data_IF_030627757936
#
_entry.id   IF_030627757936
#
_cell.length_a   1.000
_cell.length_b   1.000
_cell.length_c   1.000
_cell.angle_alpha   90.00
_cell.angle_beta   90.00
_cell.angle_gamma   90.00
#
_symmetry.space_group_name_H-M   'P 1'
#
loop_
_entity.id
_entity.type
_entity.pdbx_description
1 polymer ?
#
# COMPACT_ATOMS: atom_id res chain seq x y z
N UNK A 1 18.21 -64.64 -74.03
CA UNK A 1 17.01 -64.40 -72.71
C UNK A 1 17.96 -63.86 -71.85
N UNK A 2 17.42 -63.21 -71.00
CA UNK A 2 18.13 -61.80 -70.12
C UNK A 2 17.84 -62.64 -69.39
N UNK A 3 18.97 -62.60 -68.43
CA UNK A 3 19.00 -62.91 -67.04
C UNK A 3 19.23 -61.53 -66.21
N UNK A 4 18.14 -61.24 -65.18
CA UNK A 4 17.54 -60.26 -64.78
C UNK A 4 17.80 -60.86 -63.68
N UNK A 5 19.06 -60.46 -62.32
CA UNK A 5 18.96 -60.54 -61.14
C UNK A 5 19.11 -59.10 -60.28
N UNK A 6 17.57 -59.09 -60.27
CA UNK A 6 17.39 -57.62 -59.23
C UNK A 6 17.97 -58.21 -57.60
N UNK A 7 18.73 -57.26 -57.40
CA UNK A 7 19.45 -56.42 -56.05
C UNK A 7 18.31 -56.24 -55.28
N UNK A 8 18.07 -57.15 -53.92
CA UNK A 8 17.19 -56.80 -52.99
C UNK A 8 17.59 -55.33 -52.24
N UNK A 9 17.32 -54.26 -52.65
CA UNK A 9 17.62 -53.17 -51.91
C UNK A 9 16.63 -53.19 -50.47
N UNK A 10 17.28 -53.35 -50.04
CA UNK A 10 16.82 -53.09 -48.00
C UNK A 10 16.88 -51.47 -47.82
N UNK A 11 16.01 -50.85 -47.89
CA UNK A 11 15.68 -49.56 -47.87
C UNK A 11 15.36 -49.31 -46.01
N UNK A 12 16.72 -49.41 -45.41
CA UNK A 12 16.83 -49.02 -43.74
C UNK A 12 16.45 -47.59 -43.67
N UNK A 13 14.94 -47.04 -44.01
CA UNK A 13 13.85 -45.98 -43.58
C UNK A 13 14.92 -45.69 -41.76
N UNK A 14 15.95 -44.67 -41.59
CA UNK A 14 15.94 -44.24 -40.36
C UNK A 14 15.22 -43.38 -40.22
N UNK A 15 13.71 -43.75 -39.86
CA UNK A 15 12.89 -42.78 -38.78
C UNK A 15 14.00 -41.75 -38.10
N UNK A 16 13.93 -40.70 -38.32
CA UNK A 16 14.80 -39.67 -37.19
C UNK A 16 13.48 -39.68 -36.20
N UNK A 17 13.27 -40.13 -34.88
CA UNK A 17 12.89 -40.11 -34.23
C UNK A 17 13.45 -38.83 -33.45
N UNK A 18 12.65 -37.58 -34.08
CA UNK A 18 12.88 -36.32 -33.82
C UNK A 18 11.86 -36.30 -32.58
N UNK A 19 12.17 -37.17 -31.37
CA UNK A 19 11.58 -36.36 -30.21
C UNK A 19 11.94 -34.91 -29.73
N UNK A 20 10.29 -34.37 -30.44
CA UNK A 20 9.81 -33.42 -29.65
C UNK A 20 9.54 -32.81 -28.46
N UNK A 21 11.00 -32.74 -27.82
CA UNK A 21 10.77 -32.27 -26.50
C UNK A 21 10.05 -31.52 -26.13
N UNK A 22 8.97 -31.84 -24.93
CA UNK A 22 7.85 -30.69 -25.02
C UNK A 22 8.02 -29.39 -24.96
N UNK A 23 7.67 -28.88 -25.50
CA UNK A 23 8.12 -27.02 -26.25
C UNK A 23 7.86 -26.58 -24.71
N UNK A 24 8.80 -25.83 -24.22
CA UNK A 24 9.06 -25.05 -22.86
C UNK A 24 7.85 -24.21 -23.32
N UNK A 25 6.75 -23.80 -22.64
CA UNK A 25 5.50 -22.94 -22.28
C UNK A 25 6.05 -21.68 -21.35
N UNK A 26 7.06 -21.21 -21.29
CA UNK A 26 7.71 -19.96 -20.83
C UNK A 26 7.92 -18.92 -21.97
N UNK A 27 6.74 -18.23 -23.15
CA UNK A 27 7.07 -17.13 -23.68
C UNK A 27 6.04 -16.57 -24.06
N UNK A 28 4.92 -16.50 -23.26
CA UNK A 28 3.66 -15.58 -23.62
C UNK A 28 2.89 -15.07 -22.60
N UNK A 29 3.76 -14.54 -21.92
CA UNK A 29 3.36 -13.79 -20.57
C UNK A 29 4.15 -12.66 -20.42
N UNK A 30 3.88 -11.51 -21.35
CA UNK A 30 4.25 -10.40 -20.80
C UNK A 30 3.07 -9.56 -21.35
N UNK A 31 3.00 -8.57 -20.95
CA UNK A 31 1.89 -7.64 -21.34
C UNK A 31 0.15 -7.60 -20.93
N UNK A 32 -0.11 -8.10 -20.15
CA UNK A 32 -1.31 -7.56 -19.10
C UNK A 32 -1.72 -8.53 -17.91
N UNK A 33 -1.37 -7.80 -17.01
CA UNK A 33 -1.85 -7.70 -15.67
C UNK A 33 -1.17 -7.05 -14.57
N UNK A 34 -0.26 -6.91 -14.88
CA UNK A 34 0.56 -5.96 -13.06
C UNK A 34 0.09 -4.82 -13.07
N UNK A 35 -0.59 -4.10 -13.64
CA UNK A 35 -1.53 -2.94 -12.83
C UNK A 35 -3.26 -3.10 -12.71
N UNK A 36 -3.51 -4.41 -12.86
CA UNK A 36 -4.95 -4.77 -12.10
C UNK A 36 -5.03 -6.01 -11.01
N UNK A 37 -3.86 -6.33 -10.88
CA UNK A 37 -4.05 -7.10 -9.36
C UNK A 37 -2.49 -6.46 -8.41
N UNK A 38 -2.01 -4.86 -8.86
CA UNK A 38 -1.26 -4.92 -7.96
C UNK A 38 -1.95 -3.67 -6.57
N UNK A 39 -3.05 -3.08 -6.88
CA UNK A 39 -3.75 -2.14 -5.53
C UNK A 39 -4.90 -3.07 -4.78
N UNK A 40 -4.43 -3.57 -3.90
CA UNK A 40 -4.77 -4.07 -2.28
C UNK A 40 -5.00 -3.40 -1.62
N UNK A 41 -4.50 -1.95 -1.94
CA UNK A 41 -4.25 -1.24 -0.62
C UNK A 41 -4.77 0.09 -1.31
N UNK A 42 -5.47 1.00 -0.48
CA UNK A 42 -6.13 2.53 -0.93
C UNK A 42 -4.93 3.62 -1.19
N UNK A 43 -4.45 3.44 -1.94
CA UNK A 43 -3.52 4.84 -2.47
C UNK A 43 -3.69 6.05 -2.34
N UNK A 44 -5.17 6.38 -2.15
CA UNK A 44 -5.53 7.33 -2.43
C UNK A 44 -4.66 8.11 -0.37
N UNK A 45 -4.64 7.42 0.04
CA UNK A 45 -3.61 8.07 1.81
C UNK A 45 -2.19 8.18 1.31
N UNK A 46 -1.56 7.75 0.32
CA UNK A 46 0.15 8.21 0.30
C UNK A 46 0.13 9.84 -0.11
N UNK A 47 1.07 10.13 1.00
CA UNK A 47 1.50 11.81 0.25
C UNK A 47 2.11 12.46 1.56
N UNK A 48 1.66 13.80 1.27
CA UNK A 48 2.32 14.83 2.62
C UNK A 48 0.53 15.16 2.70
N UNK A 49 0.26 15.29 3.56
CA UNK A 49 -1.25 15.71 3.73
C UNK A 49 -1.45 17.19 5.06
N UNK A 50 -1.69 18.30 4.23
CA UNK A 50 -1.92 19.61 5.07
C UNK A 50 -2.76 19.79 5.92
N UNK A 51 -3.35 19.91 6.88
CA UNK A 51 -4.48 20.35 7.38
C UNK A 51 -5.03 21.54 6.70
N UNK A 52 -6.27 21.66 6.15
CA UNK A 52 -6.98 23.18 5.26
C UNK A 52 -6.79 24.36 6.40
N UNK A 53 -6.89 24.57 7.75
CA UNK A 53 -7.27 24.79 8.77
C UNK A 53 -5.61 25.50 9.06
N UNK A 54 -4.99 26.86 8.91
CA UNK A 54 -3.91 27.15 8.93
C UNK A 54 -3.22 27.73 9.95
N UNK A 55 -4.30 27.84 11.14
CA UNK A 55 -4.44 28.29 12.39
C UNK A 55 -5.13 27.49 13.36
N UNK A 56 -5.17 25.88 12.92
CA UNK A 56 -5.23 24.54 14.05
C UNK A 56 -3.96 25.04 14.77
N UNK A 57 -4.98 24.31 16.46
CA UNK A 57 -3.84 24.25 17.29
C UNK A 57 -3.77 23.07 18.10
N UNK A 58 -3.95 21.95 16.97
CA UNK A 58 -4.27 20.63 16.91
C UNK A 58 -2.96 19.90 16.01
N UNK A 59 -3.56 19.04 14.85
CA UNK A 59 -2.68 18.47 14.15
C UNK A 59 -2.53 19.49 12.87
N UNK A 60 -0.98 19.62 12.28
CA UNK A 60 -1.27 20.29 11.15
C UNK A 60 -0.47 19.43 9.62
N UNK A 61 -0.15 18.41 9.87
CA UNK A 61 0.01 17.71 8.80
C UNK A 61 0.76 16.50 8.99
N UNK A 62 0.48 15.89 8.42
CA UNK A 62 0.74 14.19 8.24
C UNK A 62 1.43 13.29 6.94
N UNK A 63 2.33 12.38 7.31
CA UNK A 63 2.89 11.91 6.33
C UNK A 63 2.40 11.04 6.25
N UNK A 64 1.60 9.79 5.01
CA UNK A 64 1.23 8.63 4.87
C UNK A 64 1.86 8.11 4.02
N UNK A 65 2.57 6.81 4.17
CA UNK A 65 2.89 5.83 3.19
C UNK A 65 2.80 4.52 3.28
N UNK A 66 2.65 3.95 2.16
CA UNK A 66 2.30 2.30 2.49
C UNK A 66 3.52 1.44 2.19
N UNK A 67 3.94 0.84 2.94
CA UNK A 67 5.10 -0.16 2.79
C UNK A 67 4.60 -1.38 3.78
N UNK A 68 5.53 -2.69 3.10
CA UNK A 68 5.29 -4.06 3.84
C UNK A 68 3.72 -4.17 4.34
N UNK A 69 2.73 -3.84 3.46
CA UNK A 69 1.48 -4.62 4.35
C UNK A 69 0.92 -3.58 5.35
N UNK A 70 1.32 -2.38 5.25
CA UNK A 70 1.18 -1.42 6.50
C UNK A 70 0.73 -0.18 6.22
N UNK A 71 0.34 0.82 6.50
CA UNK A 71 0.39 2.30 6.27
C UNK A 71 1.36 2.75 7.48
N UNK A 72 2.24 3.47 6.89
CA UNK A 72 3.60 3.98 7.84
C UNK A 72 3.14 5.58 8.22
N UNK A 73 2.78 6.22 9.15
CA UNK A 73 2.59 7.65 9.50
C UNK A 73 3.07 8.32 10.65
N UNK A 74 3.55 9.25 9.52
CA UNK A 74 4.60 10.22 10.43
C UNK A 74 3.70 12.09 10.70
N UNK A 75 3.50 12.23 11.96
CA UNK A 75 2.59 12.72 12.78
C UNK A 75 3.51 14.30 13.05
N UNK A 76 2.58 15.73 13.00
CA UNK A 76 3.38 16.79 13.39
C UNK A 76 2.03 17.64 14.00
N UNK A 77 2.35 18.19 14.87
CA UNK A 77 1.15 18.78 15.99
C UNK A 77 1.66 20.42 15.68
N UNK A 78 0.94 21.09 16.45
CA UNK A 78 0.86 22.35 15.98
C UNK A 78 1.59 22.95 17.77
N UNK A 79 3.13 23.57 17.53
CA UNK A 79 3.98 24.14 18.65
C UNK A 79 4.96 25.32 17.65
N UNK A 80 5.38 25.99 18.56
CA UNK A 80 6.25 27.19 18.22
C UNK A 80 8.12 27.43 18.87
N UNK A 81 8.61 27.63 17.61
CA UNK A 81 8.29 27.85 16.58
C UNK A 81 8.37 27.25 15.84
N UNK A 82 8.28 26.00 15.66
CA UNK A 82 8.50 24.90 14.64
C UNK A 82 7.27 23.84 15.14
N UNK A 83 6.42 23.31 14.12
CA UNK A 83 5.22 21.46 14.37
C UNK A 83 6.59 20.80 15.34
N UNK A 84 6.00 20.63 16.56
CA UNK A 84 6.46 19.41 17.11
C UNK A 84 5.67 17.78 16.16
N UNK A 85 7.29 17.51 16.37
CA UNK A 85 6.82 15.69 15.21
C UNK A 85 6.59 15.08 16.65
N UNK A 86 5.37 14.49 15.99
CA UNK A 86 4.96 13.26 17.20
C UNK A 86 5.57 12.11 17.08
N UNK A 87 6.29 11.51 15.72
CA UNK A 87 6.94 10.46 15.64
C UNK A 87 6.09 9.48 14.05
N UNK A 88 6.73 8.55 13.89
CA UNK A 88 6.31 7.20 12.77
C UNK A 88 5.56 6.43 13.95
N UNK A 89 4.24 6.05 13.35
CA UNK A 89 3.72 4.70 13.84
C UNK A 89 3.17 4.16 12.90
N UNK A 90 2.31 2.82 13.13
CA UNK A 90 2.17 1.91 12.50
C UNK A 90 1.28 1.25 12.44
N UNK A 91 -0.04 1.20 11.41
CA UNK A 91 -1.53 1.09 11.55
C UNK A 91 -0.83 -0.64 10.28
N UNK A 92 -0.85 -1.89 10.96
CA UNK A 92 -0.58 -3.32 10.84
C UNK A 92 -2.39 -4.24 9.90
N UNK A 93 -2.21 -5.24 9.27
CA UNK A 93 -3.14 -5.37 9.24
C UNK A 93 -4.57 -4.86 8.89
N UNK A 94 -3.94 -3.89 7.93
CA UNK A 94 -4.91 -3.11 7.01
C UNK A 94 -6.17 -4.17 6.17
N UNK A 95 -7.41 -3.99 6.32
CA UNK A 95 -8.39 -4.33 5.08
C UNK A 95 -7.72 -3.84 3.69
N UNK A 96 -8.15 -4.87 2.98
CA UNK A 96 -7.50 -4.49 1.28
C UNK A 96 -8.43 -3.15 0.96
N UNK A 97 -8.10 -2.56 0.36
CA UNK A 97 -9.14 -1.26 -0.40
C UNK A 97 -9.76 -0.36 0.99
N UNK A 98 -9.43 -0.90 2.47
CA UNK A 98 -10.07 0.51 2.96
C UNK A 98 -9.88 1.81 2.92
N UNK A 99 -10.78 2.70 3.02
CA UNK A 99 -11.30 3.73 3.16
C UNK A 99 -10.84 4.40 4.06
N UNK A 100 -10.01 3.84 5.63
CA UNK A 100 -10.50 4.12 6.83
C UNK A 100 -9.25 3.19 7.78
N UNK A 101 -8.32 3.70 8.29
CA UNK A 101 -8.18 3.10 9.83
C UNK A 101 -7.80 3.95 10.82
N UNK A 102 -6.38 3.67 11.86
CA UNK A 102 -6.67 4.03 12.84
C UNK A 102 -5.82 3.68 13.32
N UNK A 103 -4.91 4.96 14.35
CA UNK A 103 -4.06 5.19 15.05
C UNK A 103 -4.16 5.55 17.02
N UNK A 104 -3.35 4.45 17.44
CA UNK A 104 -3.36 5.37 18.97
C UNK A 104 -2.21 5.65 19.16
N UNK A 105 -1.46 7.05 19.28
CA UNK A 105 -0.61 7.49 19.85
C UNK A 105 -1.04 7.93 21.20
N UNK A 106 0.38 8.03 22.05
CA UNK A 106 0.46 8.09 23.22
C UNK A 106 1.81 8.96 23.61
N UNK A 107 1.68 10.28 24.04
CA UNK A 107 2.46 11.25 24.42
C UNK A 107 2.69 11.62 25.89
N UNK A 108 2.62 10.13 26.74
CA UNK A 108 2.72 10.28 28.19
C UNK A 108 1.35 11.16 29.15
N UNK A 109 1.47 12.15 29.02
CA UNK A 109 0.45 12.85 29.12
C UNK A 109 -0.80 13.00 28.48
N UNK A 110 -0.96 12.18 27.24
CA UNK A 110 -2.09 12.06 26.64
C UNK A 110 -2.04 10.99 25.88
N UNK A 111 -3.87 9.98 25.09
CA UNK A 111 -3.34 9.67 24.06
C UNK A 111 -4.69 10.13 23.41
N UNK A 112 -3.98 9.97 22.06
CA UNK A 112 -4.83 10.21 20.77
C UNK A 112 -5.18 9.34 19.87
N UNK A 113 -6.26 8.53 20.47
CA UNK A 113 -7.24 7.37 19.44
C UNK A 113 -7.29 8.48 17.87
N UNK A 114 -6.85 8.32 16.68
CA UNK A 114 -6.51 9.18 15.77
C UNK A 114 -7.57 8.27 14.00
N UNK A 115 -8.13 8.48 13.80
CA UNK A 115 -8.88 7.79 12.87
C UNK A 115 -8.44 8.65 11.14
N UNK A 116 -7.97 7.60 10.54
CA UNK A 116 -7.77 8.04 8.91
C UNK A 116 -9.18 7.88 8.09
N UNK A 117 -9.45 8.55 7.38
CA UNK A 117 -10.54 8.21 6.38
C UNK A 117 -10.25 9.18 5.01
N UNK A 118 -10.25 8.88 3.84
CA UNK A 118 -10.51 9.40 2.90
C UNK A 118 -11.98 9.12 2.08
N UNK A 119 -12.44 10.78 2.22
CA UNK A 119 -14.10 10.81 1.96
C UNK A 119 -14.10 11.91 0.65
N UNK A 120 -14.29 11.80 -0.75
CA UNK A 120 -13.78 12.82 -1.93
C UNK A 120 -12.97 12.77 -2.43
N UNK A 121 -11.63 12.28 -1.91
CA UNK A 121 -10.35 12.80 -2.15
C UNK A 121 -10.08 13.44 -1.22
N UNK A 122 -10.62 14.14 -0.39
CA UNK A 122 -9.86 14.16 0.98
C UNK A 122 -9.52 13.76 2.55
N UNK A 123 -8.11 13.96 3.17
CA UNK A 123 -8.11 12.99 4.07
C UNK A 123 -9.30 13.78 5.52
N UNK A 124 -9.88 13.17 5.63
CA UNK A 124 -10.70 13.62 7.21
C UNK A 124 -10.13 13.14 8.61
N UNK A 125 -9.35 13.59 9.55
CA UNK A 125 -8.77 13.25 10.25
C UNK A 125 -9.61 13.31 11.91
N UNK A 126 -9.85 12.01 12.21
CA UNK A 126 -10.69 12.74 13.98
C UNK A 126 -9.49 12.16 15.02
N UNK A 127 -9.75 13.42 15.52
CA UNK A 127 -9.02 12.82 17.12
C UNK A 127 -9.55 13.16 18.08
N UNK A 128 -9.52 11.56 18.64
CA UNK A 128 -10.36 11.45 20.25
C UNK A 128 -9.32 11.18 21.19
N UNK A 129 -9.14 12.36 21.79
CA UNK A 129 -8.09 12.88 23.03
C UNK A 129 -8.44 12.97 24.08
N UNK A 130 -7.74 11.66 25.17
CA UNK A 130 -7.91 11.57 26.22
C UNK A 130 -6.64 12.06 27.04
N UNK A 131 -6.95 13.27 27.88
CA UNK A 131 -5.56 13.61 29.19
C UNK A 131 -5.53 12.40 30.31
N UNK A 132 -4.03 12.04 30.39
CA UNK A 132 -4.01 10.84 31.73
C UNK A 132 -3.12 11.65 32.94
N UNK A 133 -2.81 12.57 32.64
CA UNK A 133 -1.80 13.70 33.60
C UNK A 133 -2.22 14.39 35.18
N UNK A 134 -4.01 13.64 35.16
CA UNK A 134 -4.11 14.73 35.90
C UNK A 134 -4.49 16.26 36.21
N UNK A 135 -3.90 16.50 34.97
CA UNK A 135 -3.72 18.43 34.99
C UNK A 135 -5.10 19.04 34.75
N UNK A 136 -6.71 18.34 34.93
CA UNK A 136 -7.99 18.87 35.04
C UNK A 136 -8.14 18.98 33.40
N UNK A 137 -7.72 19.06 32.44
CA UNK A 137 -7.90 19.21 30.96
C UNK A 137 -9.18 18.50 30.94
N UNK A 138 -9.95 19.05 30.44
CA UNK A 138 -11.11 17.72 29.24
C UNK A 138 -10.56 17.42 27.99
N UNK A 139 -11.28 16.11 28.12
CA UNK A 139 -11.36 14.94 26.77
C UNK A 139 -11.87 16.32 25.78
N UNK A 140 -11.38 15.63 24.32
CA UNK A 140 -12.43 16.09 23.50
C UNK A 140 -12.16 15.41 22.28
N UNK A 141 -13.28 15.49 21.11
CA UNK A 141 -12.78 14.98 19.96
C UNK A 141 -12.90 16.24 18.83
N UNK A 142 -12.14 16.13 18.37
CA UNK A 142 -11.63 17.37 16.50
C UNK A 142 -11.97 16.55 15.63
N UNK A 143 -12.48 17.39 14.40
CA UNK A 143 -12.51 16.90 13.19
C UNK A 143 -11.92 18.03 12.40
N UNK A 144 -10.96 17.27 11.66
CA UNK A 144 -10.24 18.60 10.60
C UNK A 144 -10.17 17.54 9.65
N UNK A 145 -9.96 18.21 7.98
CA UNK A 145 -10.18 18.37 7.11
C UNK A 145 -8.45 18.61 6.49
N UNK A 146 -7.76 17.78 5.54
CA UNK A 146 -6.62 18.06 5.38
C UNK A 146 -6.60 17.61 3.44
N UNK A 147 -5.69 18.44 3.04
CA UNK A 147 -5.60 18.31 1.68
C UNK A 147 -4.63 17.79 1.15
N UNK A 148 -4.32 17.31 0.17
CA UNK A 148 -2.60 16.57 -0.61
C UNK A 148 -1.96 18.00 -0.99
N UNK A 149 -0.89 18.10 -0.47
CA UNK A 149 0.23 18.84 -0.93
C UNK A 149 0.52 18.51 -2.21
#
# INVERSE_FOLDING_TARGET
>A
MKLFIATLSLLIFFCNINVQSPDNENNRINQHSNTALENYWNNDFNGLWLNEDDKTRSITKCKISYKNNSYVVQMWGECHPEDCDWGENVANDIEKGTDKFELLWDQEFAESLVTYQIIDGKLTVTNKRRFKDNSGRANYELVEYFKKQ
#
